data_IF_178992871746
#
_entry.id   IF_178992871746
#
_cell.length_a   1.000
_cell.length_b   1.000
_cell.length_c   1.000
_cell.angle_alpha   90.00
_cell.angle_beta   90.00
_cell.angle_gamma   90.00
#
_symmetry.space_group_name_H-M   'P 1'
#
loop_
_entity.id
_entity.type
_entity.pdbx_description
1 polymer ?
#
# COMPACT_ATOMS: atom_id res chain seq x y z
N UNK A 1 -16.96 10.77 -0.33
CA UNK A 1 -16.10 9.16 0.15
C UNK A 1 -14.69 9.91 0.01
N UNK A 2 -13.74 9.68 0.38
CA UNK A 2 -12.21 10.02 0.53
C UNK A 2 -11.49 9.55 -0.86
N UNK A 3 -11.93 8.25 -1.50
CA UNK A 3 -11.14 7.85 -2.82
C UNK A 3 -11.77 8.53 -3.94
N UNK A 4 -13.07 9.48 -3.57
CA UNK A 4 -13.49 9.98 -4.92
C UNK A 4 -13.03 11.41 -4.97
N UNK A 5 -12.81 11.53 -3.95
CA UNK A 5 -11.80 13.41 -3.46
C UNK A 5 -10.20 12.91 -4.39
N UNK A 6 -9.70 11.76 -3.75
CA UNK A 6 -8.29 11.58 -3.98
C UNK A 6 -8.03 11.20 -5.60
N UNK A 7 -8.78 10.83 -6.15
CA UNK A 7 -8.86 10.15 -7.56
C UNK A 7 -8.43 11.55 -8.74
N UNK A 8 -8.77 12.71 -8.56
CA UNK A 8 -8.28 13.81 -9.84
C UNK A 8 -6.63 14.14 -9.32
N UNK A 9 -6.23 13.61 -8.50
CA UNK A 9 -5.18 13.62 -8.34
C UNK A 9 -4.14 12.59 -8.04
N UNK A 10 -4.40 11.74 -8.51
CA UNK A 10 -3.90 10.39 -9.35
C UNK A 10 -3.26 10.11 -9.98
N UNK A 11 -1.33 10.43 -10.36
CA UNK A 11 -0.80 10.30 -11.39
C UNK A 11 -1.09 8.80 -12.17
N UNK A 12 -1.73 8.86 -13.56
CA UNK A 12 -1.93 7.90 -14.30
C UNK A 12 -0.38 8.05 -14.97
N UNK A 13 0.05 6.61 -15.69
CA UNK A 13 1.68 6.35 -16.26
C UNK A 13 1.11 6.75 -18.15
N UNK A 14 -0.20 7.44 -18.16
CA UNK A 14 -0.82 7.66 -19.49
C UNK A 14 -0.44 9.59 -19.25
N UNK A 15 -0.12 9.85 -18.12
CA UNK A 15 0.00 11.53 -18.16
C UNK A 15 1.74 11.42 -17.77
N UNK A 16 2.61 10.71 -17.48
CA UNK A 16 3.81 10.40 -16.55
C UNK A 16 4.51 12.08 -16.56
N UNK A 17 4.35 13.11 -18.20
CA UNK A 17 5.30 14.21 -18.10
C UNK A 17 5.06 15.50 -17.10
N UNK A 18 3.50 14.74 -16.87
CA UNK A 18 2.98 16.04 -16.49
C UNK A 18 2.07 15.86 -15.61
N UNK A 19 2.58 15.75 -14.22
CA UNK A 19 2.22 15.06 -12.60
C UNK A 19 1.01 16.71 -12.61
N UNK A 20 0.24 16.63 -11.90
CA UNK A 20 -0.86 17.13 -11.07
C UNK A 20 -0.06 17.80 -9.53
N UNK A 21 -0.20 18.99 -9.24
CA UNK A 21 0.70 19.60 -8.55
C UNK A 21 2.17 19.28 -8.66
N UNK A 22 2.74 19.25 -9.81
CA UNK A 22 4.19 18.72 -10.01
C UNK A 22 5.05 17.55 -9.06
N UNK A 23 3.67 16.84 -8.93
CA UNK A 23 4.26 15.80 -7.70
C UNK A 23 3.55 13.93 -8.71
N UNK A 24 4.14 12.95 -8.37
CA UNK A 24 3.15 11.92 -8.58
C UNK A 24 2.71 11.19 -7.21
N UNK A 25 1.40 10.86 -7.54
CA UNK A 25 0.68 10.89 -6.42
C UNK A 25 0.20 9.43 -6.88
N UNK A 26 0.53 8.13 -5.98
CA UNK A 26 -0.16 6.93 -6.45
C UNK A 26 -0.92 6.69 -5.09
N UNK A 27 -2.04 5.69 -5.17
CA UNK A 27 -2.67 5.64 -3.97
C UNK A 27 -2.39 3.47 -3.38
N UNK A 28 -2.09 3.24 -2.81
CA UNK A 28 -1.73 1.82 -2.41
C UNK A 28 -2.87 1.42 -1.53
N UNK A 29 -3.32 -0.16 -1.44
CA UNK A 29 -4.07 -0.66 -0.74
C UNK A 29 -3.22 -1.87 0.08
N UNK A 30 -3.37 -2.48 1.10
CA UNK A 30 -3.32 -3.68 1.67
C UNK A 30 -4.05 -4.83 1.73
N UNK A 31 -4.08 -5.87 1.49
CA UNK A 31 -5.00 -6.99 1.48
C UNK A 31 -6.36 -6.91 1.76
N UNK A 32 -6.33 -6.63 2.79
CA UNK A 32 -7.41 -6.13 4.29
C UNK A 32 -8.05 -5.07 4.26
N UNK A 33 -7.13 -3.70 3.75
CA UNK A 33 -7.53 -2.77 2.79
C UNK A 33 -8.86 -3.05 2.05
N UNK A 34 -8.28 -3.72 1.00
CA UNK A 34 -9.52 -4.19 0.37
C UNK A 34 -10.37 -4.68 0.73
N UNK A 35 -10.24 -5.75 1.88
CA UNK A 35 -11.32 -6.48 2.21
C UNK A 35 -12.43 -5.17 3.03
N UNK A 36 -11.86 -4.15 3.53
CA UNK A 36 -12.54 -3.29 4.38
C UNK A 36 -13.03 -2.65 3.24
N UNK A 37 -12.66 -2.32 2.33
CA UNK A 37 -13.93 -1.55 1.18
C UNK A 37 -15.07 -2.77 0.56
N UNK A 38 -14.73 -4.01 0.72
CA UNK A 38 -16.14 -4.92 0.43
C UNK A 38 -15.74 -5.53 -0.86
N UNK A 39 -14.69 -5.33 -1.18
CA UNK A 39 -14.30 -6.35 -2.61
C UNK A 39 -14.63 -7.64 -2.51
N UNK A 40 -15.60 -8.11 -3.19
CA UNK A 40 -15.93 -9.78 -3.05
C UNK A 40 -14.93 -10.58 -2.74
N UNK A 41 -15.45 -11.98 -2.11
CA UNK A 41 -13.91 -13.18 -2.39
C UNK A 41 -13.94 -13.71 -3.04
N UNK A 42 -14.38 -13.64 -4.07
CA UNK A 42 -14.19 -13.94 -5.26
C UNK A 42 -12.93 -13.36 -6.00
N UNK A 43 -12.78 -12.08 -5.98
CA UNK A 43 -11.99 -10.86 -6.16
C UNK A 43 -10.67 -11.26 -5.58
N UNK A 44 -10.78 -11.43 -3.99
CA UNK A 44 -9.99 -11.42 -2.95
C UNK A 44 -9.11 -12.41 -3.46
N UNK A 45 -9.59 -13.55 -3.66
CA UNK A 45 -9.11 -14.66 -3.93
C UNK A 45 -8.21 -14.77 -4.96
N UNK A 46 -8.01 -14.12 -6.20
CA UNK A 46 -7.42 -13.96 -7.22
C UNK A 46 -5.95 -13.36 -6.87
N UNK A 47 -5.45 -13.17 -5.70
CA UNK A 47 -4.57 -12.16 -5.48
C UNK A 47 -3.19 -13.02 -4.91
N UNK A 48 -2.35 -12.99 -5.28
CA UNK A 48 -1.05 -13.57 -4.54
C UNK A 48 -1.17 -14.27 -3.46
N UNK A 49 -0.62 -15.15 -3.17
CA UNK A 49 -0.77 -15.87 -1.40
C UNK A 49 -0.03 -15.11 -0.39
N UNK A 50 1.45 -14.03 -1.35
CA UNK A 50 2.25 -13.15 -0.32
C UNK A 50 1.14 -12.20 -0.07
N UNK A 51 0.80 -11.88 -1.08
CA UNK A 51 -0.23 -10.11 -0.73
C UNK A 51 -1.45 -10.52 0.01
N UNK A 52 -1.84 -11.39 0.54
CA UNK A 52 -2.82 -12.12 1.10
C UNK A 52 -2.31 -12.38 2.33
N UNK A 53 -1.30 -12.92 2.76
CA UNK A 53 -0.66 -13.22 4.08
C UNK A 53 0.09 -11.77 4.73
N UNK A 54 0.30 -11.05 3.60
CA UNK A 54 1.26 -9.66 3.68
C UNK A 54 2.65 -10.19 4.30
N UNK A 55 3.35 -8.87 4.58
CA UNK A 55 4.93 -9.11 4.64
C UNK A 55 5.60 -9.78 5.98
N UNK A 56 4.69 -9.33 6.79
CA UNK A 56 5.24 -9.85 8.76
C UNK A 56 4.68 -11.20 8.71
N UNK A 57 3.84 -11.78 8.00
CA UNK A 57 3.38 -13.04 8.16
C UNK A 57 4.33 -14.53 7.49
N UNK A 58 5.20 -13.31 6.78
CA UNK A 58 6.00 -13.89 5.80
C UNK A 58 7.27 -14.09 6.06
N UNK A 59 7.57 -13.43 7.28
CA UNK A 59 9.05 -13.35 8.08
C UNK A 59 9.83 -14.65 8.02
N UNK A 60 9.53 -15.39 7.95
CA UNK A 60 10.28 -16.91 7.77
C UNK A 60 10.83 -17.07 6.17
N UNK A 61 9.83 -16.66 5.07
CA UNK A 61 10.55 -16.56 3.82
C UNK A 61 11.56 -15.58 3.71
N UNK A 62 11.24 -14.41 4.21
CA UNK A 62 12.11 -13.31 3.72
C UNK A 62 13.60 -13.45 4.68
N UNK A 63 13.49 -13.82 5.89
CA UNK A 63 14.52 -13.96 6.39
C UNK A 63 14.65 -13.02 7.79
N UNK A 64 13.26 -12.41 7.92
CA UNK A 64 13.66 -11.39 9.01
C UNK A 64 13.62 -12.16 10.39
N UNK A 65 14.49 -12.30 10.88
CA UNK A 65 15.10 -12.86 12.15
C UNK A 65 15.47 -11.53 12.83
N UNK A 66 16.00 -12.09 14.96
CA UNK A 66 16.45 -11.07 14.99
C UNK A 66 15.92 -9.78 15.14
N UNK A 67 16.99 -9.04 15.45
CA UNK A 67 16.69 -7.39 15.03
C UNK A 67 15.88 -6.68 14.29
N UNK A 68 15.45 -7.67 12.95
CA UNK A 68 14.78 -7.70 11.65
C UNK A 68 13.68 -8.09 11.99
N UNK A 69 13.43 -9.09 12.66
CA UNK A 69 12.17 -9.53 13.51
C UNK A 69 10.84 -8.42 13.31
N UNK A 70 9.46 -8.76 12.71
CA UNK A 70 8.20 -8.20 13.12
C UNK A 70 8.03 -7.22 13.80
N UNK A 71 8.38 -8.25 14.87
CA UNK A 71 8.01 -7.51 16.33
C UNK A 71 8.98 -6.50 16.76
N UNK A 72 9.97 -6.24 15.99
CA UNK A 72 10.78 -4.77 16.23
C UNK A 72 10.58 -4.16 14.54
N UNK A 73 9.67 -4.29 14.02
CA UNK A 73 9.06 -2.94 12.79
C UNK A 73 8.47 -1.71 13.18
N UNK A 74 9.10 -0.51 13.04
CA UNK A 74 8.34 0.49 12.88
C UNK A 74 6.84 0.29 13.05
N UNK A 75 6.01 0.85 13.77
CA UNK A 75 4.74 1.33 13.20
C UNK A 75 4.39 2.13 11.96
N UNK A 76 3.37 1.84 11.24
CA UNK A 76 2.53 0.91 11.35
C UNK A 76 2.80 -0.76 10.83
N UNK A 77 4.31 -0.78 11.03
CA UNK A 77 4.66 -2.08 9.75
C UNK A 77 4.49 -3.25 10.33
N UNK A 78 4.74 -3.15 11.37
CA UNK A 78 4.91 -5.01 12.59
C UNK A 78 3.60 -5.55 13.41
N UNK A 79 2.90 -4.80 12.72
CA UNK A 79 1.42 -5.51 13.55
C UNK A 79 0.06 -4.96 12.17
N UNK A 80 -0.99 -4.88 12.69
CA UNK A 80 -2.24 -5.04 11.91
C UNK A 80 -2.04 -4.13 10.32
N UNK A 81 -0.61 -3.19 10.43
CA UNK A 81 -0.23 -2.53 9.21
C UNK A 81 -1.20 -1.54 8.96
N UNK A 82 -1.13 -0.62 7.98
CA UNK A 82 -1.56 0.44 6.91
C UNK A 82 -2.85 -0.51 6.24
N UNK A 83 -4.08 0.25 6.32
CA UNK A 83 -5.00 -0.36 5.22
C UNK A 83 -5.00 0.35 3.59
N UNK A 84 -4.36 1.95 3.86
CA UNK A 84 -4.64 2.38 2.54
C UNK A 84 -3.17 3.54 2.93
N UNK A 85 -2.27 3.68 1.79
CA UNK A 85 -1.06 4.70 1.80
C UNK A 85 -0.85 5.16 0.52
N UNK A 86 -0.66 6.28 0.55
CA UNK A 86 -0.37 7.15 -0.37
C UNK A 86 1.09 7.36 -0.63
N UNK A 87 1.73 7.25 -1.84
CA UNK A 87 3.19 7.81 -2.10
C UNK A 87 3.08 8.62 -2.77
N UNK A 88 3.62 9.91 -2.03
CA UNK A 88 3.93 11.08 -2.97
C UNK A 88 5.27 11.24 -3.36
N UNK A 89 5.42 11.36 -4.50
CA UNK A 89 7.04 11.79 -5.17
C UNK A 89 7.21 13.53 -5.57
N UNK A 90 7.59 14.65 -5.03
CA UNK A 90 7.97 15.29 -5.72
C UNK A 90 9.22 15.73 -5.84
N UNK A 91 9.98 16.63 -6.48
CA UNK A 91 11.25 17.32 -6.95
C UNK A 91 11.64 18.09 -5.19
N UNK A 92 10.86 18.55 -4.41
CA UNK A 92 10.73 19.47 -3.64
C UNK A 92 9.89 19.31 -2.51
N UNK A 93 10.04 19.59 -0.94
CA UNK A 93 9.33 19.09 0.26
C UNK A 93 8.58 20.55 0.49
N UNK A 94 8.65 21.64 -0.05
CA UNK A 94 8.34 22.95 -0.29
C UNK A 94 7.12 23.04 -0.81
#
# INVERSE_FOLDING_TARGET
>A
MLLRRLLPYVTSAADWDRPVEDAWINVVFTFEGLRRLRLSEAILAEFPVEFRQGMAARKVFLGDVGASDPEHWDMPHGANGFHVGLLVMAASDE
#
